data_IF_948925834356
#
_entry.id   IF_948925834356
#
_cell.length_a   1.000
_cell.length_b   1.000
_cell.length_c   1.000
_cell.angle_alpha   90.00
_cell.angle_beta   90.00
_cell.angle_gamma   90.00
#
_symmetry.space_group_name_H-M   'P 1'
#
loop_
_entity.id
_entity.type
_entity.pdbx_description
1 polymer ?
#
# COMPACT_ATOMS: atom_id res chain seq x y z
N UNK A 1 27.28 46.52 20.29
CA UNK A 1 27.78 45.20 20.28
C UNK A 1 28.09 44.67 21.40
N UNK A 2 27.11 43.25 21.40
CA UNK A 2 27.16 42.35 22.61
C UNK A 2 26.53 42.46 23.63
N UNK A 3 25.09 42.26 23.75
CA UNK A 3 24.76 41.65 24.84
C UNK A 3 24.84 41.38 26.33
N UNK A 4 24.50 41.15 27.19
CA UNK A 4 24.83 40.13 28.34
C UNK A 4 23.42 39.88 29.15
N UNK A 5 23.24 38.64 28.60
CA UNK A 5 21.28 38.36 29.44
C UNK A 5 21.72 38.24 30.99
N UNK A 6 20.27 39.32 31.20
CA UNK A 6 20.13 38.68 32.54
C UNK A 6 19.41 37.62 33.33
N UNK A 7 19.86 37.29 33.94
CA UNK A 7 19.84 35.12 34.57
C UNK A 7 18.09 35.86 35.96
N UNK A 8 17.08 35.49 35.75
CA UNK A 8 16.52 35.53 36.71
C UNK A 8 15.63 34.23 36.79
N UNK A 9 16.18 33.64 38.01
CA UNK A 9 15.69 32.69 39.05
C UNK A 9 14.38 32.91 39.17
N UNK A 10 13.27 32.54 39.19
CA UNK A 10 12.14 32.12 39.89
C UNK A 10 11.73 30.47 40.37
N UNK A 11 11.76 30.20 42.04
CA UNK A 11 11.65 29.12 42.75
C UNK A 11 10.53 29.08 43.13
N UNK A 12 9.57 28.58 43.31
CA UNK A 12 8.28 28.46 43.84
C UNK A 12 8.42 27.46 44.83
N UNK A 13 8.24 27.43 46.13
CA UNK A 13 8.30 26.62 47.33
C UNK A 13 6.90 26.14 47.16
N UNK A 14 6.65 24.72 47.46
CA UNK A 14 5.49 24.06 48.10
C UNK A 14 5.81 23.30 49.05
N UNK A 15 5.41 23.24 50.37
CA UNK A 15 5.67 22.77 51.65
C UNK A 15 5.31 21.12 51.77
N UNK A 16 5.71 20.64 52.58
CA UNK A 16 6.01 19.02 52.84
C UNK A 16 4.92 19.53 54.21
N UNK A 17 3.84 18.48 54.43
CA UNK A 17 2.96 18.50 55.56
C UNK A 17 3.56 16.12 55.70
N UNK A 18 4.29 15.81 56.47
CA UNK A 18 4.15 14.76 56.79
C UNK A 18 3.52 14.82 58.37
N UNK A 19 2.63 13.11 58.24
CA UNK A 19 2.37 12.44 59.46
C UNK A 19 2.63 10.79 59.25
N UNK A 20 3.08 10.40 59.70
CA UNK A 20 3.43 8.91 59.99
C UNK A 20 2.27 8.40 60.97
N UNK A 21 2.37 6.93 60.15
CA UNK A 21 1.62 6.17 61.30
C UNK A 21 2.16 4.52 60.66
N UNK A 22 2.56 3.90 61.69
CA UNK A 22 3.93 2.60 62.14
C UNK A 22 2.94 1.61 61.83
N UNK A 23 3.96 0.33 61.87
CA UNK A 23 3.82 -1.05 61.52
C UNK A 23 2.78 -1.63 61.60
N UNK A 24 3.03 -2.50 60.75
CA UNK A 24 2.96 -4.16 60.62
C UNK A 24 2.90 -5.39 59.67
N UNK A 25 3.10 -6.20 59.33
CA UNK A 25 3.16 -7.30 58.58
C UNK A 25 2.14 -8.40 57.82
N UNK A 26 2.12 -8.72 56.37
CA UNK A 26 1.76 -9.61 55.99
C UNK A 26 2.17 -9.68 54.61
N UNK A 27 2.97 -10.79 54.17
CA UNK A 27 3.78 -10.57 52.80
C UNK A 27 2.20 -11.13 51.38
N UNK A 28 2.09 -9.70 50.60
CA UNK A 28 1.86 -10.70 49.40
C UNK A 28 2.51 -10.30 48.50
N UNK A 29 2.87 -11.32 47.67
CA UNK A 29 3.63 -11.14 46.37
C UNK A 29 2.94 -10.05 45.56
N UNK A 30 3.47 -8.92 45.10
CA UNK A 30 3.37 -8.18 44.12
C UNK A 30 3.49 -8.63 43.05
N UNK A 31 2.30 -8.51 42.02
CA UNK A 31 2.02 -8.85 40.96
C UNK A 31 2.20 -7.52 40.14
N UNK A 32 3.46 -7.53 39.35
CA UNK A 32 3.00 -6.29 38.35
C UNK A 32 2.13 -6.21 37.34
N UNK A 33 1.61 -5.38 37.63
CA UNK A 33 -0.07 -5.06 36.73
C UNK A 33 0.64 -5.15 34.93
N UNK A 34 -0.26 -6.53 34.18
CA UNK A 34 -0.06 -6.96 33.11
C UNK A 34 -1.35 -5.89 32.71
N UNK A 35 -1.14 -5.15 31.67
CA UNK A 35 -2.36 -4.08 31.34
C UNK A 35 -3.37 -5.07 30.33
N UNK A 36 -3.78 -5.06 31.20
CA UNK A 36 -5.02 -6.15 30.45
C UNK A 36 -5.93 -4.57 29.64
N UNK A 37 -5.79 -4.88 28.17
CA UNK A 37 -6.26 -4.58 27.12
C UNK A 37 -7.81 -4.98 27.24
N UNK A 38 -8.90 -4.42 28.44
CA UNK A 38 -9.91 -4.92 27.85
C UNK A 38 -10.90 -4.78 26.80
N UNK A 39 -10.80 -5.53 25.70
CA UNK A 39 -11.66 -5.97 24.47
C UNK A 39 -12.81 -5.11 25.05
N UNK A 40 -13.00 -4.28 24.38
CA UNK A 40 -14.79 -3.64 24.76
C UNK A 40 -15.38 -4.37 23.23
N UNK A 41 -16.13 -5.25 23.47
CA UNK A 41 -16.90 -5.70 22.65
C UNK A 41 -17.78 -5.09 21.63
N UNK A 42 -16.85 -4.44 20.78
CA UNK A 42 -17.51 -3.91 19.61
C UNK A 42 -18.96 -4.85 18.72
N UNK A 43 -19.61 -4.32 19.10
CA UNK A 43 -21.05 -5.15 18.13
C UNK A 43 -20.61 -4.39 16.81
N UNK A 44 -20.19 -5.04 16.21
CA UNK A 44 -19.47 -5.01 14.76
C UNK A 44 -21.29 -5.52 14.13
N UNK A 45 -21.75 -4.25 13.52
CA UNK A 45 -23.00 -4.77 12.86
C UNK A 45 -22.71 -4.08 11.44
N UNK A 46 -21.41 -3.84 10.74
CA UNK A 46 -21.27 -3.88 9.37
C UNK A 46 -20.32 -5.21 9.18
N UNK A 47 -21.28 -6.24 8.64
CA UNK A 47 -20.20 -7.26 8.25
C UNK A 47 -19.03 -6.89 7.60
N UNK A 48 -17.84 -7.87 7.43
CA UNK A 48 -17.00 -7.21 6.91
C UNK A 48 -17.12 -7.46 5.89
N UNK A 49 -16.91 -6.42 4.70
CA UNK A 49 -16.73 -6.57 3.31
C UNK A 49 -15.74 -7.85 2.94
N UNK A 50 -16.35 -8.83 2.76
CA UNK A 50 -15.93 -10.14 2.24
C UNK A 50 -15.45 -9.35 0.74
N UNK A 51 -14.41 -9.23 0.42
CA UNK A 51 -14.44 -9.49 -1.03
C UNK A 51 -14.42 -10.97 -1.98
N UNK A 52 -14.79 -11.06 -2.72
CA UNK A 52 -15.23 -12.02 -3.85
C UNK A 52 -14.17 -12.70 -3.49
N UNK A 53 -13.93 -13.92 -3.70
CA UNK A 53 -12.85 -14.88 -3.46
C UNK A 53 -12.11 -14.73 -5.29
N UNK A 54 -11.27 -14.75 -5.29
CA UNK A 54 -10.40 -14.36 -6.22
C UNK A 54 -8.78 -15.60 -6.25
N UNK A 55 -9.20 -16.06 -5.15
CA UNK A 55 -7.80 -17.51 -5.39
C UNK A 55 -6.82 -17.87 -6.28
N UNK A 56 -7.71 -18.14 -7.57
CA UNK A 56 -7.23 -18.45 -8.91
C UNK A 56 -6.73 -17.40 -9.45
N UNK A 57 -6.59 -16.09 -9.03
CA UNK A 57 -6.10 -15.16 -9.95
C UNK A 57 -5.10 -14.65 -9.49
N UNK A 58 -3.96 -14.55 -10.46
CA UNK A 58 -2.48 -13.97 -9.65
C UNK A 58 -2.59 -12.69 -9.29
N UNK A 59 -1.70 -12.48 -8.08
CA UNK A 59 -1.81 -11.87 -7.09
C UNK A 59 -1.13 -10.18 -7.66
N UNK A 60 -0.73 -10.14 -8.67
CA UNK A 60 -0.39 -8.80 -9.53
C UNK A 60 -2.01 -8.14 -10.14
N UNK A 61 -2.56 -9.22 -10.35
CA UNK A 61 -4.09 -9.01 -11.27
C UNK A 61 -5.09 -8.73 -10.56
N UNK A 62 -5.23 -8.31 -9.03
CA UNK A 62 -6.36 -8.39 -8.06
C UNK A 62 -5.96 -7.17 -7.31
N UNK A 63 -6.87 -6.17 -7.05
CA UNK A 63 -7.24 -5.23 -6.70
C UNK A 63 -6.86 -4.98 -5.12
N UNK A 64 -6.36 -5.14 -4.51
CA UNK A 64 -6.62 -5.26 -2.97
C UNK A 64 -6.80 -3.61 -2.23
N UNK A 65 -7.66 -3.48 -0.68
CA UNK A 65 -8.02 -2.59 -0.33
C UNK A 65 -6.59 -1.97 1.03
N UNK A 66 -6.36 -0.59 0.58
CA UNK A 66 -5.08 -0.57 0.87
C UNK A 66 -5.12 0.69 1.19
N UNK A 67 -4.37 1.00 2.98
CA UNK A 67 -4.17 2.31 3.38
C UNK A 67 -2.36 3.15 3.51
N UNK A 68 -2.87 4.38 3.47
CA UNK A 68 -1.35 5.09 3.19
C UNK A 68 -1.58 5.38 5.42
N UNK A 69 0.08 5.50 5.30
CA UNK A 69 0.38 5.41 7.14
C UNK A 69 -0.45 4.52 7.72
N UNK A 70 -1.00 3.26 7.60
CA UNK A 70 -1.75 2.63 8.06
C UNK A 70 -1.49 2.19 10.07
N UNK A 71 -0.31 3.18 9.98
CA UNK A 71 -0.23 2.77 11.46
C UNK A 71 -0.44 3.91 12.65
N UNK A 72 -0.65 5.01 12.07
CA UNK A 72 -1.21 6.59 11.53
C UNK A 72 -2.56 6.46 12.24
N UNK A 73 -3.07 6.77 13.27
CA UNK A 73 -4.74 6.40 13.52
C UNK A 73 -5.04 6.65 14.60
N UNK A 74 -6.32 7.94 14.37
CA UNK A 74 -6.83 8.64 15.25
C UNK A 74 -7.21 8.24 16.43
N UNK A 75 -7.67 7.13 16.79
CA UNK A 75 -7.76 5.95 17.86
C UNK A 75 -7.13 5.58 18.74
N UNK A 76 -5.30 5.75 18.30
CA UNK A 76 -4.14 5.21 19.31
C UNK A 76 -3.64 6.26 19.64
N UNK A 77 -2.02 6.47 19.65
CA UNK A 77 -1.25 7.23 20.57
C UNK A 77 -0.58 8.20 19.24
N UNK A 78 -0.97 8.71 18.18
CA UNK A 78 -0.36 9.42 17.32
C UNK A 78 -1.73 10.59 17.42
N UNK A 79 -1.39 11.94 16.63
CA UNK A 79 -2.27 13.35 16.59
C UNK A 79 -2.24 13.25 15.20
N UNK A 80 -3.28 13.54 14.91
CA UNK A 80 -3.84 13.57 13.10
C UNK A 80 -3.12 12.48 12.75
N UNK A 81 -4.20 11.04 12.61
CA UNK A 81 -4.43 9.85 12.48
C UNK A 81 -4.01 10.36 10.12
N UNK A 82 -3.70 9.19 9.43
CA UNK A 82 -4.44 9.23 8.13
C UNK A 82 -5.18 7.94 8.02
N UNK A 83 -6.04 7.32 9.40
CA UNK A 83 -7.32 6.20 9.58
C UNK A 83 -7.51 6.59 10.64
N UNK A 84 -8.76 5.66 10.43
CA UNK A 84 -9.63 6.19 11.43
C UNK A 84 -9.69 5.44 12.75
N UNK A 85 -8.60 4.21 12.75
CA UNK A 85 -8.48 2.90 13.21
C UNK A 85 -7.90 2.13 13.26
N UNK A 86 -7.07 1.92 14.54
CA UNK A 86 -5.51 0.81 14.37
C UNK A 86 -5.48 -0.15 13.26
N UNK A 87 -4.02 -0.73 13.09
CA UNK A 87 -4.13 -1.50 11.84
C UNK A 87 -5.13 -3.00 12.16
N UNK A 88 -5.26 -3.93 13.22
CA UNK A 88 -6.03 -4.80 13.51
C UNK A 88 -8.18 -4.51 12.81
N UNK A 89 -8.06 -3.75 13.39
CA UNK A 89 -9.45 -3.20 12.85
C UNK A 89 -9.52 -3.11 11.58
N UNK A 90 -8.43 -2.40 10.76
CA UNK A 90 -8.95 -2.37 9.15
C UNK A 90 -8.09 -3.44 8.46
N UNK A 91 -7.73 -4.00 9.12
CA UNK A 91 -7.60 -6.28 8.46
C UNK A 91 -8.79 -7.09 8.87
N UNK A 92 -9.58 -6.84 9.94
CA UNK A 92 -11.27 -7.18 10.14
C UNK A 92 -12.01 -6.56 9.24
N UNK A 93 -11.74 -4.99 8.63
CA UNK A 93 -12.98 -4.32 7.65
C UNK A 93 -12.45 -5.14 6.29
N UNK A 94 -11.65 -5.43 5.82
CA UNK A 94 -10.88 -6.01 4.58
C UNK A 94 -9.48 -5.43 3.82
N UNK A 95 -9.48 -4.17 4.75
CA UNK A 95 -7.71 -3.99 4.02
C UNK A 95 -6.76 -5.14 3.95
N UNK A 96 -6.08 -5.60 2.99
CA UNK A 96 -5.05 -5.89 2.77
C UNK A 96 -3.80 -5.90 2.14
N UNK A 97 -3.77 -4.70 2.19
CA UNK A 97 -2.14 -3.87 2.03
C UNK A 97 -2.10 -2.42 2.86
N UNK A 98 -1.03 -2.34 3.41
CA UNK A 98 -0.76 -1.49 4.43
C UNK A 98 0.48 -1.18 4.28
N UNK A 99 0.23 0.70 4.49
CA UNK A 99 2.13 1.21 4.42
C UNK A 99 2.26 1.59 6.00
N UNK A 100 3.60 1.23 5.78
CA UNK A 100 4.13 1.32 7.16
C UNK A 100 5.67 1.88 7.02
N UNK A 101 5.54 3.37 7.71
CA UNK A 101 6.75 4.70 7.78
C UNK A 101 7.52 3.90 8.62
N UNK A 102 8.91 3.54 8.32
CA UNK A 102 9.99 3.16 9.61
C UNK A 102 11.28 3.43 9.56
N UNK A 103 11.80 3.91 10.75
CA UNK A 103 12.41 5.52 11.39
C UNK A 103 13.16 4.97 12.31
N UNK A 104 14.69 5.90 11.91
CA UNK A 104 15.45 5.93 13.50
C UNK A 104 15.01 6.64 14.46
N UNK A 105 14.44 6.91 15.50
CA UNK A 105 13.97 7.82 16.28
C UNK A 105 15.84 7.79 17.60
N UNK A 106 15.68 9.28 17.07
CA UNK A 106 17.22 9.58 18.20
C UNK A 106 16.63 10.22 19.33
N UNK A 107 16.88 9.64 20.53
CA UNK A 107 16.63 10.33 21.65
C UNK A 107 18.29 10.56 22.58
N UNK A 108 18.46 11.14 23.40
CA UNK A 108 19.76 11.59 24.34
C UNK A 108 20.44 10.44 24.61
N UNK A 109 19.79 9.73 24.97
CA UNK A 109 20.45 8.10 25.45
C UNK A 109 20.12 6.74 25.15
N UNK A 110 19.15 6.80 23.55
CA UNK A 110 19.10 5.61 22.98
C UNK A 110 18.16 5.70 21.68
N UNK A 111 18.61 4.97 20.86
CA UNK A 111 18.56 5.20 19.27
C UNK A 111 17.42 3.81 19.04
N UNK A 112 16.03 4.30 18.78
CA UNK A 112 15.07 2.90 18.67
C UNK A 112 14.62 2.98 17.35
N UNK A 113 13.76 1.81 16.59
CA UNK A 113 13.73 1.64 15.55
C UNK A 113 11.90 1.78 15.43
N UNK A 114 11.19 3.00 15.17
CA UNK A 114 10.14 3.07 15.41
C UNK A 114 9.18 3.82 14.27
N UNK A 115 7.56 3.61 14.31
CA UNK A 115 7.22 4.69 13.06
C UNK A 115 6.69 5.66 14.09
N UNK A 116 6.40 6.89 13.02
CA UNK A 116 6.30 8.01 13.54
C UNK A 116 5.81 8.45 12.33
N UNK A 117 4.87 9.65 12.66
CA UNK A 117 4.38 10.28 11.36
C UNK A 117 5.33 11.70 10.75
N UNK A 118 5.96 11.80 10.04
CA UNK A 118 6.68 12.77 9.55
C UNK A 118 8.16 12.81 9.71
N UNK A 119 9.69 12.81 8.83
CA UNK A 119 10.59 12.63 9.51
C UNK A 119 10.88 13.52 10.13
N UNK A 120 10.57 15.14 10.02
CA UNK A 120 10.60 16.09 10.66
C UNK A 120 9.81 16.20 12.20
N UNK A 121 8.77 15.41 12.46
CA UNK A 121 8.51 15.51 13.54
C UNK A 121 9.14 14.77 14.80
N UNK A 122 10.09 13.58 14.34
CA UNK A 122 11.08 12.65 15.43
C UNK A 122 10.34 12.49 16.29
N UNK A 123 8.76 11.82 15.93
CA UNK A 123 7.49 11.66 16.89
C UNK A 123 7.35 12.14 18.43
N UNK A 124 7.46 13.74 17.79
CA UNK A 124 6.72 14.23 18.57
C UNK A 124 5.28 14.36 19.26
N UNK A 125 4.79 13.98 17.88
CA UNK A 125 3.20 13.72 17.92
C UNK A 125 2.91 11.96 17.78
N UNK A 126 3.46 11.45 18.87
CA UNK A 126 3.42 10.30 18.86
C UNK A 126 4.66 9.15 17.91
N UNK A 127 4.14 8.02 18.87
CA UNK A 127 5.48 6.88 17.84
C UNK A 127 5.67 5.85 18.44
N UNK A 128 5.64 4.52 18.09
CA UNK A 128 5.73 3.04 18.37
C UNK A 128 6.47 2.57 18.10
N UNK A 129 7.05 1.20 18.92
CA UNK A 129 8.23 0.77 18.91
C UNK A 129 7.51 0.07 17.09
N UNK A 130 8.73 -0.41 16.18
CA UNK A 130 8.45 -0.72 14.84
C UNK A 130 8.26 -2.21 14.84
N UNK A 131 8.59 -3.33 15.74
CA UNK A 131 8.43 -4.68 15.88
C UNK A 131 6.75 -4.61 16.43
N UNK A 132 6.04 -3.61 17.35
CA UNK A 132 5.15 -4.05 17.76
C UNK A 132 3.97 -3.62 16.62
N UNK A 133 4.66 -2.75 15.58
CA UNK A 133 3.58 -2.81 14.68
C UNK A 133 3.28 -3.72 13.84
N UNK A 134 4.78 -4.37 13.05
CA UNK A 134 4.62 -5.18 12.04
C UNK A 134 4.28 -7.01 12.98
N UNK A 135 4.06 -6.72 14.09
CA UNK A 135 3.49 -7.82 15.25
C UNK A 135 2.08 -8.32 14.42
N UNK A 136 1.18 -6.67 14.45
CA UNK A 136 0.15 -7.05 14.14
C UNK A 136 -0.66 -7.33 12.72
N UNK A 137 1.16 -7.75 11.80
CA UNK A 137 0.58 -8.48 10.67
C UNK A 137 0.72 -9.56 10.70
N UNK A 138 1.69 -9.81 11.84
CA UNK A 138 1.95 -11.32 12.07
C UNK A 138 0.89 -12.10 12.64
N UNK A 139 0.16 -11.38 13.38
CA UNK A 139 -0.90 -11.78 14.58
C UNK A 139 -2.00 -11.84 13.13
N UNK A 140 -2.59 -11.07 12.26
CA UNK A 140 -3.47 -10.99 11.49
C UNK A 140 -3.06 -12.80 10.91
N UNK A 141 -2.12 -12.87 10.18
CA UNK A 141 -2.04 -13.97 8.99
C UNK A 141 -1.76 -15.21 10.01
N UNK A 142 -1.91 -15.05 11.28
CA UNK A 142 -1.49 -16.26 12.17
C UNK A 142 -3.16 -16.73 12.49
N UNK A 143 -4.02 -16.03 12.40
CA UNK A 143 -5.11 -15.91 12.70
C UNK A 143 -6.14 -16.28 11.72
N UNK A 144 -5.70 -15.47 10.50
CA UNK A 144 -6.45 -15.49 9.36
C UNK A 144 -5.21 -16.82 8.24
N UNK A 145 -5.94 -18.26 8.21
CA UNK A 145 -5.05 -19.02 7.48
C UNK A 145 -5.14 -18.59 5.78
N UNK A 146 -6.56 -18.20 5.16
CA UNK A 146 -6.32 -18.33 3.67
C UNK A 146 -5.96 -16.65 3.82
N UNK A 147 -5.60 -15.66 4.34
CA UNK A 147 -5.37 -14.50 3.96
C UNK A 147 -4.27 -13.79 3.41
N UNK A 148 -3.50 -12.96 2.70
CA UNK A 148 -2.32 -12.72 2.53
C UNK A 148 -2.45 -10.73 2.38
N UNK A 149 -1.34 -9.98 3.15
CA UNK A 149 -1.18 -8.90 3.12
C UNK A 149 0.42 -8.69 2.39
N UNK A 150 -0.32 -7.23 2.29
CA UNK A 150 0.82 -6.45 1.22
C UNK A 150 1.00 -6.13 2.38
N UNK A 151 3.06 -5.38 2.40
CA UNK A 151 3.27 -4.52 3.52
C UNK A 151 3.79 -3.74 2.57
N UNK A 152 3.70 -2.51 2.40
CA UNK A 152 4.13 -0.83 1.49
C UNK A 152 5.37 -0.65 2.71
N UNK A 153 6.44 -0.93 2.21
CA UNK A 153 7.60 -0.37 3.20
C UNK A 153 7.96 1.09 2.98
N UNK A 154 8.40 2.26 3.95
CA UNK A 154 8.75 3.31 3.47
C UNK A 154 9.91 3.59 4.47
N UNK A 155 11.32 3.43 4.27
CA UNK A 155 11.70 3.58 5.23
C UNK A 155 13.43 3.81 5.27
N UNK A 156 13.68 4.96 6.27
CA UNK A 156 15.08 5.11 6.30
C UNK A 156 16.37 4.80 7.57
N UNK A 157 15.72 3.58 7.56
CA UNK A 157 16.44 2.54 8.31
C UNK A 157 17.59 1.53 7.80
N UNK A 158 18.56 0.84 7.97
CA UNK A 158 19.62 0.09 6.97
C UNK A 158 18.70 -1.26 7.10
N UNK A 159 18.90 -1.83 6.24
CA UNK A 159 18.32 -3.41 6.02
C UNK A 159 18.43 -4.70 7.28
N UNK A 160 19.90 -4.15 7.64
CA UNK A 160 19.84 -5.64 9.09
C UNK A 160 19.67 -4.84 9.75
N UNK A 161 19.16 -3.56 10.18
CA UNK A 161 18.30 -3.20 11.72
C UNK A 161 16.94 -3.34 11.41
N UNK A 162 16.66 -3.75 9.67
CA UNK A 162 15.43 -3.73 9.66
C UNK A 162 14.64 -4.86 9.94
N UNK A 163 15.35 -6.09 9.66
CA UNK A 163 15.62 -7.43 9.59
C UNK A 163 15.44 -8.05 11.01
N UNK A 164 16.32 -7.30 12.19
CA UNK A 164 16.04 -7.58 13.43
C UNK A 164 14.64 -6.82 14.27
N UNK A 165 13.77 -5.89 13.47
CA UNK A 165 12.56 -5.36 14.00
C UNK A 165 11.82 -6.84 13.72
N UNK A 166 11.78 -6.92 11.88
CA UNK A 166 10.81 -8.20 11.78
C UNK A 166 10.87 -9.18 12.20
N UNK A 167 12.09 -9.25 12.51
CA UNK A 167 12.13 -11.11 12.98
C UNK A 167 12.17 -10.84 14.82
N UNK A 168 12.09 -10.10 15.52
CA UNK A 168 11.19 -9.90 16.56
C UNK A 168 9.97 -9.67 16.86
N UNK A 169 9.65 -8.90 15.47
CA UNK A 169 8.07 -9.08 15.44
C UNK A 169 7.38 -10.40 14.96
N UNK A 170 8.43 -11.53 14.84
CA UNK A 170 8.04 -12.83 14.42
C UNK A 170 7.38 -13.39 13.16
N UNK A 171 7.94 -11.54 12.29
CA UNK A 171 7.23 -12.22 10.87
C UNK A 171 7.70 -12.24 9.82
N UNK A 172 9.38 -12.75 10.06
CA UNK A 172 10.23 -13.14 9.04
C UNK A 172 9.64 -14.66 8.30
N UNK A 173 9.05 -15.80 8.94
CA UNK A 173 8.22 -16.86 8.84
C UNK A 173 7.01 -16.78 8.23
N UNK A 174 6.58 -15.35 7.47
CA UNK A 174 5.44 -15.56 6.97
C UNK A 174 5.67 -14.92 5.68
N UNK A 175 7.36 -13.96 5.74
CA UNK A 175 7.31 -13.49 4.23
C UNK A 175 7.40 -14.29 3.14
N UNK A 176 6.68 -13.86 1.91
CA UNK A 176 6.93 -14.41 1.03
C UNK A 176 7.38 -13.70 0.29
N UNK A 177 8.37 -14.64 -0.75
CA UNK A 177 9.41 -13.77 -1.86
C UNK A 177 9.57 -15.15 -3.13
N UNK A 178 9.26 -14.11 -3.80
CA UNK A 178 9.28 -15.01 -5.44
C UNK A 178 10.45 -14.77 -6.01
N UNK A 179 10.70 -15.82 -7.01
CA UNK A 179 12.01 -15.76 -7.36
C UNK A 179 11.67 -14.66 -8.93
N UNK A 180 12.27 -13.81 -9.32
CA UNK A 180 11.51 -12.61 -10.58
C UNK A 180 11.98 -13.45 -11.80
N UNK A 181 12.50 -14.63 -11.67
CA UNK A 181 12.16 -15.56 -12.95
C UNK A 181 10.97 -16.20 -13.07
N UNK A 182 9.99 -16.96 -11.94
CA UNK A 182 8.97 -17.56 -12.16
C UNK A 182 8.01 -16.08 -12.64
N UNK A 183 6.85 -16.49 -13.10
CA UNK A 183 5.49 -16.09 -13.48
C UNK A 183 4.95 -15.61 -11.78
N UNK A 184 4.17 -14.22 -11.59
CA UNK A 184 3.09 -13.87 -10.52
C UNK A 184 2.30 -15.58 -10.28
N UNK A 185 2.67 -15.51 -8.71
CA UNK A 185 1.42 -16.59 -8.48
C UNK A 185 0.25 -16.51 -8.55
N UNK A 186 -0.87 -17.44 -8.41
CA UNK A 186 -2.13 -16.93 -8.19
C UNK A 186 -1.93 -16.65 -6.22
N UNK A 187 -3.36 -16.03 -5.77
CA UNK A 187 -3.47 -16.05 -4.39
C UNK A 187 -3.60 -17.01 -3.90
N UNK A 188 -3.74 -18.30 -3.99
CA UNK A 188 -4.39 -19.66 -3.54
C UNK A 188 -2.64 -19.86 -3.37
N UNK A 189 -1.56 -19.68 -4.44
CA UNK A 189 -0.42 -20.42 -4.62
C UNK A 189 0.53 -19.80 -3.24
N UNK A 190 -0.27 -18.44 -2.45
CA UNK A 190 1.07 -17.90 -2.24
C UNK A 190 0.14 -18.44 -0.77
N UNK A 191 -1.09 -18.46 -0.61
CA UNK A 191 -1.52 -18.80 0.82
C UNK A 191 -1.21 -20.42 1.01
N UNK A 192 -1.60 -21.28 -0.07
CA UNK A 192 -1.00 -22.85 -0.02
C UNK A 192 0.75 -22.66 0.67
N UNK A 193 1.96 -22.19 0.45
CA UNK A 193 2.96 -21.82 0.15
C UNK A 193 3.22 -21.41 1.91
N UNK A 194 2.26 -20.96 2.92
CA UNK A 194 2.03 -20.49 4.26
C UNK A 194 3.00 -19.21 4.57
N UNK A 195 3.70 -18.68 3.16
CA UNK A 195 4.74 -17.54 3.38
C UNK A 195 3.14 -16.69 2.89
N UNK A 196 2.69 -15.83 3.71
CA UNK A 196 1.56 -14.75 3.14
C UNK A 196 1.80 -13.32 3.21
N UNK A 197 2.82 -12.77 3.44
CA UNK A 197 3.25 -11.50 3.68
C UNK A 197 4.36 -11.21 2.54
N UNK A 198 3.59 -10.37 1.61
CA UNK A 198 4.41 -9.81 0.36
C UNK A 198 5.20 -8.69 0.67
N UNK A 199 6.23 -8.45 0.31
CA UNK A 199 6.80 -6.75 1.23
C UNK A 199 6.96 -6.39 -0.55
N UNK A 200 6.47 -5.09 -0.93
CA UNK A 200 5.95 -4.39 -1.76
C UNK A 200 7.09 -4.05 -3.00
N UNK A 201 8.31 -3.59 -1.78
CA UNK A 201 9.80 -2.40 -2.30
C UNK A 201 11.12 -3.10 -1.65
N UNK A 202 11.49 -3.76 -2.83
CA UNK A 202 13.01 -3.86 -2.53
C UNK A 202 13.36 -2.89 -1.68
N UNK A 203 14.54 -3.17 -0.08
CA UNK A 203 15.07 -2.56 0.51
C UNK A 203 16.47 -2.83 0.22
N UNK A 204 17.06 -2.10 0.17
CA UNK A 204 18.67 -2.09 -0.44
C UNK A 204 19.77 -2.73 0.86
N UNK A 205 20.15 -4.37 0.22
CA UNK A 205 20.57 -4.96 1.35
C UNK A 205 19.62 -5.98 1.88
N UNK A 206 18.57 -5.76 1.98
CA UNK A 206 17.57 -6.80 2.21
C UNK A 206 17.06 -7.97 0.97
N UNK A 207 16.65 -9.10 2.25
CA UNK A 207 16.23 -10.32 1.03
C UNK A 207 14.68 -10.13 1.07
N UNK A 208 14.11 -9.06 1.31
CA UNK A 208 12.14 -8.98 1.38
C UNK A 208 12.61 -8.18 0.38
N UNK A 209 11.39 -8.22 -0.23
CA UNK A 209 10.55 -7.07 -1.29
C UNK A 209 10.49 -7.62 -2.83
N UNK A 210 9.24 -7.29 -3.39
CA UNK A 210 9.29 -7.31 -4.31
C UNK A 210 9.72 -5.88 -5.55
N UNK A 211 9.72 -5.56 -6.65
CA UNK A 211 10.37 -4.12 -7.03
C UNK A 211 8.75 -3.79 -7.25
N UNK A 212 8.40 -2.57 -6.62
CA UNK A 212 6.93 -1.88 -6.96
C UNK A 212 7.24 -0.86 -8.09
N UNK A 213 6.61 -0.31 -8.84
CA UNK A 213 6.55 0.58 -9.47
C UNK A 213 5.22 1.26 -8.82
N UNK A 214 5.32 2.99 -8.66
CA UNK A 214 4.24 3.57 -7.61
C UNK A 214 3.95 5.19 -8.51
N UNK A 215 2.76 5.44 -8.90
CA UNK A 215 2.79 6.03 -9.52
C UNK A 215 1.52 7.05 -7.99
N UNK A 216 2.34 8.60 -7.90
CA UNK A 216 2.17 9.26 -6.63
C UNK A 216 1.31 10.09 -6.76
N UNK A 217 0.07 9.89 -6.38
CA UNK A 217 -0.89 11.62 -6.53
C UNK A 217 -1.09 11.93 -5.00
N UNK A 218 -0.82 13.00 -4.70
CA UNK A 218 -1.32 13.48 -3.30
C UNK A 218 -2.10 14.88 -3.09
N UNK A 219 -3.46 15.02 -2.63
CA UNK A 219 -3.82 16.55 -2.16
C UNK A 219 -3.37 17.03 -1.02
N UNK A 220 -2.27 17.94 -1.06
CA UNK A 220 -2.07 18.67 0.12
C UNK A 220 -3.17 20.01 0.43
N UNK A 221 -3.99 20.33 1.67
CA UNK A 221 -4.17 21.72 1.74
C UNK A 221 -4.13 22.50 0.61
N UNK A 222 -2.85 23.17 0.21
CA UNK A 222 -2.45 23.76 -0.60
C UNK A 222 -2.64 23.23 -2.69
N UNK A 223 -3.29 21.43 -2.64
CA UNK A 223 -3.24 20.91 -3.99
C UNK A 223 -4.46 20.53 -4.38
N UNK A 224 -5.14 21.22 -4.00
CA UNK A 224 -6.87 20.86 -5.05
C UNK A 224 -7.07 20.50 -6.26
N UNK A 225 -6.26 20.95 -7.03
CA UNK A 225 -6.09 21.63 -8.00
C UNK A 225 -5.34 20.80 -9.64
N UNK A 226 -4.85 19.76 -9.18
CA UNK A 226 -4.28 18.72 -10.02
C UNK A 226 -5.00 17.71 -9.63
N UNK A 227 -6.08 17.10 -10.61
CA UNK A 227 -6.45 15.53 -10.37
C UNK A 227 -6.70 14.59 -11.67
N UNK A 228 -5.60 15.30 -12.67
CA UNK A 228 -5.68 14.50 -14.01
C UNK A 228 -4.96 13.71 -13.88
N UNK A 229 -5.12 12.13 -13.94
CA UNK A 229 -4.42 11.07 -14.32
C UNK A 229 -3.20 10.95 -14.79
N UNK A 230 -1.96 10.70 -14.71
CA UNK A 230 -0.57 10.94 -15.52
C UNK A 230 0.15 9.17 -15.79
N UNK A 231 0.72 9.46 -16.60
CA UNK A 231 1.25 7.84 -17.13
C UNK A 231 2.58 7.90 -16.49
N UNK A 232 2.61 6.44 -15.50
CA UNK A 232 3.93 6.29 -15.11
C UNK A 232 4.25 4.78 -15.93
N UNK A 233 5.25 5.46 -16.30
CA UNK A 233 5.74 3.94 -17.34
C UNK A 233 6.79 3.54 -16.39
N UNK A 234 6.66 1.86 -16.12
CA UNK A 234 8.05 1.38 -15.45
C UNK A 234 7.50 -0.39 -16.17
N UNK A 235 8.83 -0.70 -15.53
CA UNK A 235 9.26 -2.42 -15.56
C UNK A 235 8.59 -3.06 -14.58
N UNK A 236 7.72 -2.60 -13.76
CA UNK A 236 7.83 -3.32 -12.22
C UNK A 236 6.12 -3.24 -12.64
N UNK A 237 5.80 -4.83 -11.94
CA UNK A 237 4.51 -5.31 -13.02
C UNK A 237 3.58 -5.40 -11.44
N UNK A 238 4.00 -4.62 -10.29
CA UNK A 238 2.99 -4.13 -9.57
C UNK A 238 2.98 -2.86 -9.77
N UNK A 239 1.80 -2.21 -9.82
CA UNK A 239 1.65 -1.06 -10.30
C UNK A 239 0.85 -0.25 -9.02
N UNK A 240 1.14 0.55 -7.73
CA UNK A 240 0.51 1.24 -7.02
C UNK A 240 -0.20 2.75 -7.70
N UNK A 241 -1.41 2.93 -7.20
CA UNK A 241 -1.82 4.38 -7.46
C UNK A 241 -1.83 4.74 -5.95
N UNK A 242 -1.09 6.02 -5.24
CA UNK A 242 -0.99 6.12 -4.30
C UNK A 242 -2.16 7.48 -4.49
N UNK A 243 -3.54 8.02 -3.79
CA UNK A 243 -4.25 8.39 -3.80
C UNK A 243 -4.72 9.42 -1.99
N UNK A 244 -3.44 9.81 -1.90
CA UNK A 244 -3.79 10.39 -0.32
C UNK A 244 -4.03 11.89 0.01
N UNK A 245 -4.74 12.27 1.34
CA UNK A 245 -5.09 13.33 1.87
C UNK A 245 -4.21 14.16 2.53
N UNK A 246 -3.29 14.86 2.30
CA UNK A 246 -2.36 15.16 3.95
C UNK A 246 -2.54 17.03 3.58
N UNK A 247 -2.05 17.02 5.05
CA UNK A 247 -1.42 18.87 5.25
C UNK A 247 0.04 18.85 4.73
N UNK A 248 -0.03 20.33 4.41
CA UNK A 248 1.41 20.42 3.87
C UNK A 248 2.42 20.54 4.21
N UNK A 249 1.92 20.83 5.86
CA UNK A 249 3.25 21.21 6.41
C UNK A 249 4.18 19.86 7.16
N UNK A 250 3.10 19.47 7.47
CA UNK A 250 3.66 17.77 8.34
C UNK A 250 3.04 16.49 7.86
N UNK A 251 2.09 16.70 6.50
CA UNK A 251 2.03 15.49 6.22
C UNK A 251 0.87 14.68 6.68
N UNK A 252 -0.04 15.29 8.16
CA UNK A 252 -0.94 14.77 8.20
C UNK A 252 -2.25 14.66 7.88
N UNK A 253 -2.67 13.12 8.55
CA UNK A 253 -4.09 12.74 6.96
C UNK A 253 -4.65 14.39 7.41
N UNK A 254 -5.54 14.51 6.17
CA UNK A 254 -7.13 15.59 6.10
C UNK A 254 -7.95 15.11 5.47
N UNK A 255 -9.01 14.72 6.68
CA UNK A 255 -9.85 13.88 6.60
C UNK A 255 -10.78 14.77 5.67
N UNK A 256 -11.10 15.86 5.83
CA UNK A 256 -11.91 16.43 4.75
C UNK A 256 -11.60 16.51 3.39
N UNK A 257 -10.21 16.71 2.84
CA UNK A 257 -9.64 16.07 1.71
C UNK A 257 -10.10 14.89 1.32
N UNK A 258 -9.98 14.10 2.66
CA UNK A 258 -10.32 12.54 1.84
C UNK A 258 -11.39 11.88 1.78
N UNK A 259 -12.55 12.71 2.33
CA UNK A 259 -14.23 12.69 1.87
C UNK A 259 -14.11 13.24 0.48
N UNK A 260 -13.69 14.11 -0.09
CA UNK A 260 -13.44 14.80 -1.47
C UNK A 260 -12.80 13.52 -1.90
N UNK A 261 -12.14 13.54 -1.78
CA UNK A 261 -10.91 11.89 -2.61
C UNK A 261 -11.75 11.15 -2.64
N UNK A 262 -12.42 10.35 -2.11
CA UNK A 262 -12.62 9.06 -1.49
C UNK A 262 -14.26 8.68 -1.70
N UNK A 263 -14.39 10.33 -2.61
CA UNK A 263 -16.15 9.83 -3.37
C UNK A 263 -15.84 9.18 -4.42
N UNK A 264 -16.97 7.85 -4.38
CA UNK A 264 -17.17 7.09 -5.24
C UNK A 264 -17.05 7.15 -7.04
N UNK A 265 -18.35 8.15 -6.82
CA UNK A 265 -18.25 9.45 -8.18
C UNK A 265 -17.10 10.03 -9.07
N UNK A 266 -15.63 9.90 -8.01
CA UNK A 266 -14.62 10.49 -8.21
C UNK A 266 -13.60 9.67 -9.03
N UNK A 267 -13.52 8.84 -7.46
CA UNK A 267 -12.37 7.62 -7.84
C UNK A 267 -12.31 6.48 -8.48
N UNK A 268 -13.76 5.90 -8.92
CA UNK A 268 -13.74 4.66 -9.52
C UNK A 268 -13.77 5.44 -10.66
N UNK A 269 -14.02 6.85 -11.65
CA UNK A 269 -13.97 6.87 -13.01
C UNK A 269 -12.22 7.06 -13.24
N UNK A 270 -11.71 7.64 -12.23
CA UNK A 270 -10.35 8.47 -11.81
C UNK A 270 -8.93 7.16 -11.78
N UNK A 271 -9.47 5.85 -11.59
CA UNK A 271 -9.23 4.71 -11.13
C UNK A 271 -9.01 3.70 -12.67
N UNK A 272 -10.49 3.80 -12.88
CA UNK A 272 -10.31 3.53 -14.60
C UNK A 272 -9.41 3.72 -15.67
N UNK A 273 -9.19 5.56 -15.70
CA UNK A 273 -8.61 6.28 -16.23
C UNK A 273 -6.68 6.26 -16.37
N UNK A 274 -6.49 5.82 -14.51
CA UNK A 274 -4.94 5.37 -14.43
C UNK A 274 -4.72 3.92 -14.78
N UNK A 275 -5.58 3.39 -15.04
CA UNK A 275 -5.56 1.53 -15.29
C UNK A 275 -5.44 1.99 -16.76
N UNK A 276 -6.06 2.74 -17.98
CA UNK A 276 -6.10 2.66 -19.19
C UNK A 276 -5.11 3.35 -19.66
N UNK A 277 -4.39 4.31 -18.89
CA UNK A 277 -2.97 5.67 -19.23
C UNK A 277 -1.77 4.86 -19.10
N UNK A 278 -1.95 3.84 -17.52
CA UNK A 278 -0.58 2.86 -17.74
C UNK A 278 -0.94 1.68 -18.45
N UNK A 279 -2.06 1.33 -19.07
CA UNK A 279 -1.61 -0.03 -19.13
C UNK A 279 -1.64 -1.15 -18.38
N UNK A 280 -2.00 -0.92 -17.04
CA UNK A 280 -1.60 -1.80 -16.10
C UNK A 280 -2.69 -1.36 -15.00
N UNK A 281 -3.19 -2.98 -14.70
CA UNK A 281 -4.41 -2.81 -13.83
C UNK A 281 -3.75 -2.75 -12.29
N UNK A 282 -3.95 -1.25 -11.19
CA UNK A 282 -3.95 -0.59 -9.95
C UNK A 282 -4.25 -1.85 -9.22
N UNK A 283 -3.10 -2.56 -8.68
CA UNK A 283 -2.82 -3.82 -7.45
C UNK A 283 -3.57 -3.13 -5.93
N UNK A 284 -2.98 -1.64 -5.89
CA UNK A 284 -3.45 -1.09 -4.87
C UNK A 284 -3.88 0.53 -4.99
N UNK A 285 -4.80 0.76 -4.70
CA UNK A 285 -5.16 2.32 -4.61
C UNK A 285 -5.12 2.75 -3.27
N UNK A 286 -3.88 3.14 -2.95
CA UNK A 286 -3.68 3.93 -1.51
C UNK A 286 -4.82 4.78 -1.21
N UNK A 287 -5.16 4.59 0.05
CA UNK A 287 -6.55 5.94 0.47
C UNK A 287 -5.86 6.51 1.74
N UNK A 288 -5.78 7.42 2.25
CA UNK A 288 -6.61 8.04 4.18
C UNK A 288 -7.50 8.11 3.86
N UNK A 289 -8.15 7.25 5.35
CA UNK A 289 -9.62 7.36 5.64
C UNK A 289 -10.28 6.85 4.84
N UNK A 290 -9.77 5.18 4.58
CA UNK A 290 -10.61 4.63 3.71
C UNK A 290 -12.47 4.09 4.36
N UNK A 291 -12.51 4.67 5.23
CA UNK A 291 -13.93 4.61 6.35
C UNK A 291 -14.86 5.88 6.06
N UNK A 292 -14.80 7.15 5.38
CA UNK A 292 -15.33 7.59 4.83
C UNK A 292 -16.73 7.27 3.95
N UNK A 293 -17.36 8.01 3.79
CA UNK A 293 -18.42 7.68 2.75
C UNK A 293 -18.77 6.22 3.34
N UNK A 294 -19.27 5.81 4.27
CA UNK A 294 -19.82 4.35 4.65
C UNK A 294 -18.91 3.54 4.12
N UNK A 295 -17.92 3.64 4.01
CA UNK A 295 -16.94 2.30 2.97
C UNK A 295 -17.38 2.14 1.97
N UNK A 296 -17.39 3.16 1.08
CA UNK A 296 -17.41 2.86 -0.69
C UNK A 296 -16.29 2.57 -1.11
N UNK A 297 -15.24 3.00 -0.61
CA UNK A 297 -14.45 3.06 -1.03
C UNK A 297 -13.76 1.50 -1.34
N UNK A 298 -14.41 0.81 -0.79
CA UNK A 298 -14.65 -0.81 -0.97
C UNK A 298 -14.98 -1.40 -1.97
N UNK A 299 -16.37 -0.96 -2.45
CA UNK A 299 -17.36 -1.20 -3.67
C UNK A 299 -15.91 -0.42 -4.48
N UNK A 300 -15.47 0.46 -4.48
CA UNK A 300 -14.65 0.88 -5.96
C UNK A 300 -13.25 0.13 -6.01
N UNK A 301 -12.87 -0.79 -5.19
CA UNK A 301 -11.77 -2.17 -5.18
C UNK A 301 -12.73 -3.22 -6.01
N UNK A 302 -14.14 -3.34 -5.63
CA UNK A 302 -14.34 -4.53 -5.88
C UNK A 302 -14.68 -4.36 -7.71
N UNK A 303 -15.50 -2.91 -7.36
CA UNK A 303 -15.65 -2.66 -9.12
C UNK A 303 -14.41 -2.81 -10.60
N UNK A 304 -13.27 -2.43 -9.80
CA UNK A 304 -11.93 -3.04 -10.44
C UNK A 304 -11.76 -4.20 -10.14
N UNK A 305 -12.10 -5.12 -9.28
CA UNK A 305 -11.79 -6.33 -9.68
C UNK A 305 -13.03 -7.75 -10.10
N UNK A 306 -13.88 -6.59 -10.84
CA UNK A 306 -15.30 -7.43 -11.26
C UNK A 306 -15.11 -7.14 -12.94
N UNK A 307 -13.90 -5.73 -13.41
CA UNK A 307 -13.93 -5.84 -14.87
C UNK A 307 -13.08 -6.86 -15.26
N UNK A 308 -13.56 -7.32 -16.80
CA UNK A 308 -12.24 -7.83 -17.56
C UNK A 308 -11.38 -7.02 -17.64
N UNK A 309 -10.16 -8.04 -18.06
CA UNK A 309 -8.55 -7.43 -18.60
C UNK A 309 -8.88 -7.94 -19.74
N UNK A 310 -8.31 -7.13 -21.16
CA UNK A 310 -7.51 -7.57 -22.01
C UNK A 310 -5.92 -7.53 -21.20
N UNK A 311 -5.21 -8.92 -21.48
CA UNK A 311 -3.77 -8.43 -20.79
C UNK A 311 -2.91 -9.01 -22.04
N UNK A 312 -1.76 -9.06 -21.67
CA UNK A 312 -1.07 -9.18 -22.67
C UNK A 312 0.55 -9.09 -22.61
N UNK A 313 1.31 -9.69 -23.99
CA UNK A 313 2.50 -9.52 -23.95
C UNK A 313 3.13 -8.87 -25.13
N UNK A 314 5.01 -8.63 -25.05
CA UNK A 314 5.38 -8.63 -26.50
C UNK A 314 6.40 -9.80 -26.26
N UNK A 315 6.56 -10.71 -27.42
CA UNK A 315 7.42 -11.80 -27.96
C UNK A 315 8.25 -10.93 -28.79
N UNK A 316 9.24 -12.12 -28.86
CA UNK A 316 10.38 -12.05 -30.43
C UNK A 316 10.11 -12.89 -30.94
N UNK A 317 11.04 -13.20 -32.34
CA UNK A 317 10.48 -14.01 -32.89
C UNK A 317 10.78 -15.65 -32.99
N UNK A 318 11.44 -16.13 -31.26
CA UNK A 318 11.79 -17.36 -30.92
C UNK A 318 10.00 -17.39 -30.13
N UNK A 319 10.05 -16.50 -29.31
CA UNK A 319 8.73 -17.23 -29.05
C UNK A 319 8.90 -16.32 -27.20
N UNK A 320 10.15 -15.56 -27.02
CA UNK A 320 10.54 -15.65 -25.23
C UNK A 320 10.16 -13.88 -25.61
N UNK A 321 9.82 -13.48 -24.11
CA UNK A 321 9.44 -12.08 -23.73
C UNK A 321 10.38 -11.33 -24.08
N UNK A 322 9.86 -10.43 -24.97
CA UNK A 322 10.53 -9.19 -25.28
C UNK A 322 10.84 -7.99 -24.17
N UNK A 323 11.54 -8.20 -22.91
CA UNK A 323 11.55 -7.21 -22.08
C UNK A 323 12.40 -6.11 -22.28
N UNK A 324 13.75 -6.55 -22.54
CA UNK A 324 14.68 -5.77 -22.75
C UNK A 324 15.75 -5.79 -24.04
N UNK A 325 16.20 -4.65 -24.31
CA UNK A 325 17.36 -4.89 -25.85
C UNK A 325 18.27 -4.56 -25.10
N UNK A 326 19.48 -5.34 -25.11
CA UNK A 326 20.86 -4.85 -25.09
C UNK A 326 21.26 -4.35 -23.36
N UNK A 327 20.22 -5.21 -22.50
CA UNK A 327 20.17 -5.35 -21.02
C UNK A 327 19.22 -4.06 -20.57
N UNK A 328 19.09 -3.12 -21.67
CA UNK A 328 18.16 -1.80 -21.40
C UNK A 328 16.91 -1.75 -21.56
N UNK A 329 15.59 -2.22 -20.48
CA UNK A 329 14.37 -2.35 -20.90
C UNK A 329 13.72 -1.15 -21.67
N UNK A 330 12.97 -2.05 -22.81
CA UNK A 330 12.07 -1.69 -23.59
C UNK A 330 10.89 -1.43 -23.11
N UNK A 331 10.17 0.19 -23.75
CA UNK A 331 9.06 0.56 -23.23
C UNK A 331 8.09 0.74 -24.72
N UNK A 332 7.01 -0.47 -24.94
CA UNK A 332 6.66 -0.49 -25.90
C UNK A 332 5.18 0.78 -25.50
N UNK A 333 4.69 1.38 -26.71
CA UNK A 333 3.37 2.72 -26.65
C UNK A 333 2.33 1.55 -27.40
N UNK A 334 1.36 1.75 -26.61
CA UNK A 334 -0.04 1.70 -26.97
C UNK A 334 -1.18 1.80 -27.81
N UNK A 335 -1.71 1.89 -28.63
CA UNK A 335 -2.81 2.91 -28.87
C UNK A 335 -4.45 1.78 -28.40
N UNK A 336 -5.02 2.50 -27.33
CA UNK A 336 -6.17 1.48 -27.00
C UNK A 336 -6.76 2.37 -27.46
N UNK A 337 -7.85 1.54 -28.36
CA UNK A 337 -9.07 2.26 -28.26
C UNK A 337 -10.80 1.75 -28.44
N UNK A 338 -11.33 2.49 -27.59
CA UNK A 338 -12.35 2.03 -26.82
C UNK A 338 -13.73 2.71 -27.64
N UNK A 339 -14.98 2.53 -27.88
CA UNK A 339 -15.81 3.01 -28.29
C UNK A 339 -16.14 4.44 -27.89
N UNK A 340 -15.66 5.77 -27.30
CA UNK A 340 -15.67 6.10 -26.52
C UNK A 340 -14.50 7.31 -26.83
N UNK A 341 -13.25 6.87 -26.26
CA UNK A 341 -11.95 7.58 -26.57
C UNK A 341 -10.69 6.29 -27.08
N UNK A 342 -9.52 7.36 -27.25
CA UNK A 342 -8.51 6.39 -27.75
C UNK A 342 -7.39 6.75 -26.53
N UNK A 343 -6.60 5.71 -25.63
CA UNK A 343 -6.13 5.93 -24.86
C UNK A 343 -4.50 6.14 -25.70
N UNK A 344 -3.40 6.95 -25.05
CA UNK A 344 -2.09 6.18 -25.36
C UNK A 344 -1.55 5.87 -24.41
N UNK A 345 -1.42 4.25 -24.45
CA UNK A 345 -0.16 4.11 -22.90
C UNK A 345 1.31 3.71 -23.42
N UNK A 346 2.11 3.72 -21.91
CA UNK A 346 3.23 3.14 -21.83
C UNK A 346 3.42 1.98 -21.27
N UNK A 347 3.81 0.97 -21.79
CA UNK A 347 4.56 0.07 -20.89
C UNK A 347 5.77 -0.57 -20.97
N UNK A 348 6.39 -1.45 -19.76
CA UNK A 348 7.42 -2.06 -20.21
C UNK A 348 8.09 -3.12 -19.87
N UNK A 349 6.64 -3.71 -20.01
CA UNK A 349 6.50 -5.43 -19.47
C UNK A 349 4.96 -5.32 -20.21
N UNK A 350 4.10 -6.48 -19.74
CA UNK A 350 3.12 -7.06 -19.20
C UNK A 350 1.75 -5.69 -19.90
N UNK A 351 1.27 -5.49 -20.58
CA UNK A 351 0.02 -4.94 -20.55
C UNK A 351 -1.13 -5.70 -20.15
N UNK A 352 -2.40 -4.74 -19.32
CA UNK A 352 -3.81 -4.84 -18.90
C UNK A 352 -4.67 -3.63 -19.30
N UNK A 353 -5.14 -3.61 -19.90
CA UNK A 353 -6.83 -2.81 -19.87
C UNK A 353 -8.22 -3.02 -19.57
N UNK A 354 -8.55 -2.51 -18.93
CA UNK A 354 -10.04 -2.66 -18.34
C UNK A 354 -11.07 -3.10 -19.70
N UNK A 355 -12.05 -4.00 -19.60
CA UNK A 355 -12.82 -3.88 -20.74
C UNK A 355 -14.29 -4.40 -19.45
N UNK A 356 -15.59 -3.77 -19.89
CA UNK A 356 -16.48 -3.84 -19.49
C UNK A 356 -17.28 -4.78 -20.42
N UNK A 357 -18.38 -5.48 -19.93
CA UNK A 357 -19.05 -6.24 -20.71
C UNK A 357 -19.58 -5.85 -22.10
N UNK A 358 -19.78 -6.14 -23.11
CA UNK A 358 -20.23 -6.01 -24.15
C UNK A 358 -19.28 -4.95 -25.02
N UNK A 359 -18.08 -3.91 -24.21
CA UNK A 359 -17.19 -3.46 -24.77
C UNK A 359 -16.32 -4.12 -25.61
N UNK A 360 -16.00 -3.17 -26.97
CA UNK A 360 -15.02 -3.70 -27.73
C UNK A 360 -13.64 -2.75 -27.55
N UNK A 361 -12.59 -3.65 -28.04
CA UNK A 361 -11.64 -2.62 -27.84
C UNK A 361 -10.82 -3.18 -28.27
N UNK A 362 -9.97 -2.32 -29.47
CA UNK A 362 -8.52 -2.15 -29.96
C UNK A 362 -7.37 -1.81 -29.84
N UNK A 363 -6.55 -2.87 -29.40
CA UNK A 363 -5.43 -2.20 -29.44
C UNK A 363 -4.24 -2.54 -30.54
N UNK A 364 -3.85 -1.74 -30.43
CA UNK A 364 -2.33 -1.14 -31.61
C UNK A 364 -1.09 -1.27 -30.90
N UNK A 365 0.31 -2.15 -30.60
CA UNK A 365 1.49 -1.60 -30.55
C UNK A 365 1.94 -0.62 -31.71
N UNK A 366 2.46 0.03 -31.39
CA UNK A 366 3.04 1.36 -31.99
C UNK A 366 5.28 1.24 -31.61
N UNK A 367 5.24 1.26 -32.99
CA UNK A 367 7.15 1.35 -32.53
C UNK A 367 7.82 1.65 -33.96
N UNK A 368 8.92 2.72 -33.81
CA UNK A 368 9.86 3.16 -34.91
C UNK A 368 10.72 2.11 -35.23
N UNK A 369 10.78 1.09 -34.33
CA UNK A 369 12.01 -0.16 -34.47
C UNK A 369 11.32 -1.44 -34.83
N UNK A 370 10.02 -1.66 -34.10
CA UNK A 370 9.89 -2.72 -34.20
C UNK A 370 8.11 -3.01 -35.57
N UNK A 371 8.01 -4.13 -36.23
CA UNK A 371 6.93 -4.41 -36.73
C UNK A 371 6.57 -5.54 -35.95
N UNK A 372 4.84 -5.83 -35.48
CA UNK A 372 4.45 -6.38 -34.52
C UNK A 372 3.88 -7.31 -35.46
N UNK A 373 2.97 -8.78 -34.95
CA UNK A 373 2.33 -9.28 -35.80
C UNK A 373 1.35 -10.16 -34.22
N UNK A 374 0.32 -10.07 -35.00
CA UNK A 374 -0.88 -9.11 -35.41
C UNK A 374 -0.40 -8.01 -35.39
N UNK A 375 -0.61 -6.72 -36.53
CA UNK A 375 -0.60 -5.61 -36.37
C UNK A 375 -1.52 -4.70 -35.09
N UNK A 376 -2.83 -5.17 -35.03
CA UNK A 376 -3.81 -4.94 -34.15
C UNK A 376 -4.80 -5.73 -33.81
N UNK A 377 -5.35 -6.03 -32.37
CA UNK A 377 -6.11 -6.74 -32.09
C UNK A 377 -7.43 -6.48 -31.76
N UNK A 378 -8.33 -6.61 -31.90
CA UNK A 378 -10.13 -6.14 -31.36
C UNK A 378 -10.77 -7.84 -30.52
N UNK A 379 -10.83 -6.70 -29.60
CA UNK A 379 -11.67 -7.90 -28.37
C UNK A 379 -12.96 -7.05 -27.95
N UNK A 380 -14.27 -8.04 -28.59
CA UNK A 380 -15.33 -7.86 -27.46
C UNK A 380 -15.50 -8.83 -26.09
N UNK A 381 -15.59 -8.35 -25.05
CA UNK A 381 -15.76 -9.04 -23.97
C UNK A 381 -16.95 -9.01 -23.79
N UNK A 382 -17.78 -10.21 -24.01
CA UNK A 382 -19.12 -10.85 -24.02
C UNK A 382 -19.70 -11.06 -23.01
N UNK A 383 -18.63 -12.01 -21.81
CA UNK A 383 -19.14 -12.36 -20.42
C UNK A 383 -18.14 -11.68 -19.02
N UNK A 384 -17.38 -10.74 -19.51
CA UNK A 384 -16.83 -9.85 -18.74
C UNK A 384 -15.66 -10.93 -17.89
N UNK A 385 -14.64 -11.19 -18.88
CA UNK A 385 -13.87 -11.99 -18.98
C UNK A 385 -12.12 -11.45 -18.75
N UNK A 386 -11.29 -12.15 -18.65
CA UNK A 386 -10.08 -12.15 -19.32
C UNK A 386 -9.49 -11.89 -20.45
N UNK A 387 -8.83 -11.74 -21.13
CA UNK A 387 -8.74 -12.10 -22.84
C UNK A 387 -6.96 -11.55 -22.25
N UNK A 388 -6.69 -13.28 -22.62
CA UNK A 388 -4.75 -12.83 -22.68
C UNK A 388 -4.40 -13.30 -24.26
N UNK A 389 -3.64 -11.87 -24.81
CA UNK A 389 -3.23 -11.79 -25.95
C UNK A 389 -1.49 -11.52 -26.20
N UNK A 390 -1.29 -11.91 -27.17
CA UNK A 390 0.39 -11.67 -27.18
C UNK A 390 0.58 -11.48 -28.81
N UNK A 391 1.51 -10.32 -28.64
CA UNK A 391 2.22 -9.71 -30.45
C UNK A 391 3.54 -10.48 -30.21
N UNK A 392 4.27 -10.83 -31.45
CA UNK A 392 5.35 -10.69 -31.63
C UNK A 392 6.43 -9.95 -32.40
N UNK A 393 6.88 -9.13 -32.19
CA UNK A 393 7.78 -7.97 -32.66
C UNK A 393 9.17 -8.57 -33.38
N UNK A 394 8.89 -8.01 -34.84
CA UNK A 394 10.02 -8.18 -35.42
C UNK A 394 10.91 -6.92 -35.76
N UNK A 395 12.17 -6.98 -35.49
CA UNK A 395 13.14 -5.51 -35.92
C UNK A 395 12.33 -5.11 -37.40
N UNK A 396 12.36 -3.62 -37.40
CA UNK A 396 12.44 -3.15 -38.97
C UNK A 396 13.36 -3.34 -39.48
#
# INVERSE_FOLDING_TARGET
MRTFIASLCAGVLLASCAQEFDAGPSAQKSQIPTPGLAQAELSVTASPLQMVDRSDRKINEISFPCTHNSYNDDSGVFDNGNVSQGMPTQFARGIRAVEVDIHERRSWFKKNVSVYHGKISNGINGSRLAHYVLREVTDFVEDNPDEIVFLKLETTVSASKLDKEIRKAGLDKHVFVRDPQNPYPTKAEVVASGKRVVFTRQIDGSQYGESLDRHKHGSGETDKEDHTPQASPSDKRFFAFNYYSITSLFGYGDKDAAKYLNNPSRLAPFADDVWKLNGKKPWCLTVDYPSVHNGHYYDVIEALNEKGMLKGQILDSDGDLLMKNNGSVITWTWQCQYSDETVTAKTSADFSFPMKESETVTITPVSDTYNFTPASLTVTNGNVQDVFQAFTATPK
#
